data_IF_356656106051
#
_entry.id   IF_356656106051
#
_cell.length_a   1.000
_cell.length_b   1.000
_cell.length_c   1.000
_cell.angle_alpha   90.00
_cell.angle_beta   90.00
_cell.angle_gamma   90.00
#
_symmetry.space_group_name_H-M   'P 1'
#
loop_
_entity.id
_entity.type
_entity.pdbx_description
1 polymer ?
#
# COMPACT_ATOMS: atom_id res chain seq x y z
N UNK A 1 44.01 -43.28 -18.81
CA UNK A 1 43.31 -42.31 -19.21
C UNK A 1 42.86 -41.39 -18.18
N UNK A 2 43.50 -40.33 -18.09
CA UNK A 2 44.07 -39.68 -19.66
C UNK A 2 43.56 -38.95 -20.30
N UNK A 3 43.67 -37.80 -20.61
CA UNK A 3 44.61 -36.64 -20.35
C UNK A 3 44.25 -35.18 -20.07
N UNK A 4 44.90 -33.98 -20.24
CA UNK A 4 45.05 -32.85 -20.19
C UNK A 4 45.96 -32.40 -20.68
N UNK A 5 45.71 -31.08 -22.00
CA UNK A 5 46.57 -30.51 -22.26
C UNK A 5 45.88 -29.17 -22.03
N UNK A 6 47.28 -28.18 -21.78
CA UNK A 6 46.55 -26.62 -22.02
C UNK A 6 47.97 -26.26 -22.74
N UNK A 7 47.70 -24.97 -23.54
CA UNK A 7 48.94 -24.35 -23.89
C UNK A 7 48.12 -22.76 -24.43
N UNK A 8 48.76 -22.13 -24.31
CA UNK A 8 48.66 -20.42 -24.37
C UNK A 8 49.92 -19.43 -24.99
N UNK A 9 49.77 -18.81 -25.77
CA UNK A 9 50.68 -17.54 -25.78
C UNK A 9 50.19 -16.83 -26.48
N UNK A 10 50.23 -15.10 -26.40
CA UNK A 10 49.61 -14.04 -26.47
C UNK A 10 50.61 -13.20 -27.28
N UNK A 11 50.46 -11.68 -28.09
CA UNK A 11 50.83 -10.79 -28.06
C UNK A 11 49.74 -9.79 -29.44
N UNK A 12 49.08 -8.54 -28.89
CA UNK A 12 48.73 -7.48 -29.52
C UNK A 12 49.78 -5.96 -29.75
N UNK A 13 49.48 -4.89 -30.06
CA UNK A 13 48.87 -4.51 -31.17
C UNK A 13 49.22 -3.61 -32.02
N UNK A 14 49.17 -2.79 -32.81
CA UNK A 14 49.55 -1.24 -33.11
C UNK A 14 48.37 -0.46 -33.70
N UNK A 15 48.31 1.08 -34.19
CA UNK A 15 47.03 1.70 -34.66
C UNK A 15 47.33 2.67 -35.56
N UNK A 16 47.03 3.03 -36.57
CA UNK A 16 46.60 4.02 -37.32
C UNK A 16 46.65 5.61 -36.72
N UNK A 17 46.64 6.62 -38.43
CA UNK A 17 45.96 7.06 -38.07
C UNK A 17 45.75 7.95 -39.99
N UNK A 18 44.67 8.78 -40.57
CA UNK A 18 44.78 10.28 -41.24
C UNK A 18 43.47 9.42 -42.49
N UNK A 19 43.25 10.46 -43.31
CA UNK A 19 42.74 11.95 -42.44
C UNK A 19 41.81 12.62 -43.87
N UNK A 20 41.16 13.55 -43.67
CA UNK A 20 40.19 15.08 -44.24
C UNK A 20 38.91 14.79 -45.13
N UNK A 21 38.59 15.24 -44.52
CA UNK A 21 36.80 16.09 -46.12
C UNK A 21 37.37 17.31 -46.33
N UNK A 22 36.66 18.52 -46.26
CA UNK A 22 35.05 18.23 -46.97
C UNK A 22 34.63 18.72 -48.16
N UNK A 23 33.47 18.95 -48.52
CA UNK A 23 32.51 20.30 -48.85
C UNK A 23 32.39 21.02 -50.36
N UNK A 24 31.10 20.41 -49.49
CA UNK A 24 29.82 21.28 -50.86
C UNK A 24 30.16 21.80 -52.71
N UNK A 25 28.68 21.23 -53.01
CA UNK A 25 27.83 22.47 -53.86
C UNK A 25 26.56 22.09 -54.54
N UNK A 26 25.22 22.07 -54.90
CA UNK A 26 24.17 22.38 -55.41
C UNK A 26 23.76 21.34 -56.82
N UNK A 27 22.93 21.06 -57.25
CA UNK A 27 21.59 21.05 -58.74
C UNK A 27 20.94 20.54 -59.39
N UNK A 28 19.49 20.04 -58.69
CA UNK A 28 18.68 19.84 -59.72
C UNK A 28 18.40 18.67 -60.33
N UNK A 29 17.32 18.06 -60.52
CA UNK A 29 15.78 18.06 -60.45
C UNK A 29 15.07 16.60 -60.83
N UNK A 30 13.98 16.58 -60.54
CA UNK A 30 12.68 15.91 -60.43
C UNK A 30 12.19 15.39 -61.84
N UNK A 31 11.12 14.95 -62.26
CA UNK A 31 10.06 14.07 -60.97
C UNK A 31 9.79 12.71 -61.85
N UNK A 32 8.48 12.86 -60.49
CA UNK A 32 7.10 11.73 -60.77
C UNK A 32 7.33 10.01 -61.50
N UNK A 33 6.08 9.42 -61.03
CA UNK A 33 4.82 9.24 -60.83
C UNK A 33 4.40 7.98 -59.68
N UNK A 34 3.24 8.23 -59.65
CA UNK A 34 2.11 7.39 -59.27
C UNK A 34 1.80 6.30 -58.02
N UNK A 35 0.94 6.18 -57.72
CA UNK A 35 -0.32 6.59 -56.57
C UNK A 35 -1.25 6.02 -55.76
N UNK A 36 -2.18 6.23 -55.34
CA UNK A 36 -2.20 6.12 -53.49
C UNK A 36 -3.36 4.94 -53.27
N UNK A 37 -3.68 4.86 -51.84
CA UNK A 37 -4.54 4.27 -50.96
C UNK A 37 -5.19 4.98 -49.61
N UNK A 38 -6.11 4.48 -49.21
CA UNK A 38 -7.07 5.55 -48.39
C UNK A 38 -7.64 4.79 -47.34
N UNK A 39 -7.40 6.41 -46.60
CA UNK A 39 -8.04 6.65 -44.88
C UNK A 39 -8.71 5.44 -44.28
N UNK A 40 -8.17 5.70 -42.84
CA UNK A 40 -9.43 5.39 -41.60
C UNK A 40 -8.98 6.67 -40.58
N UNK A 41 -10.14 6.89 -39.78
CA UNK A 41 -10.04 8.09 -39.39
C UNK A 41 -9.81 8.09 -37.74
N UNK A 42 -8.99 8.66 -37.25
CA UNK A 42 -8.93 9.57 -35.62
C UNK A 42 -9.14 11.03 -35.45
N UNK A 43 -9.63 11.13 -34.59
CA UNK A 43 -10.33 12.32 -34.03
C UNK A 43 -9.52 13.13 -33.34
N UNK A 44 -8.65 14.24 -33.86
CA UNK A 44 -7.67 14.90 -33.05
C UNK A 44 -8.36 16.03 -32.06
N UNK A 45 -8.34 15.85 -31.01
CA UNK A 45 -8.54 16.56 -29.75
C UNK A 45 -6.92 17.79 -29.81
N UNK A 46 -7.55 18.37 -30.30
CA UNK A 46 -6.49 19.79 -30.07
C UNK A 46 -7.04 20.83 -29.08
N UNK A 47 -6.35 20.88 -28.17
CA UNK A 47 -6.59 22.26 -26.86
C UNK A 47 -4.91 22.58 -26.25
N UNK A 48 -4.67 24.25 -26.51
CA UNK A 48 -3.67 24.73 -26.38
C UNK A 48 -3.12 24.39 -24.77
N UNK A 49 -1.81 24.01 -24.87
CA UNK A 49 -1.00 24.38 -23.36
C UNK A 49 -1.23 26.17 -23.69
N UNK A 50 -2.24 26.79 -22.65
CA UNK A 50 -1.79 28.19 -22.43
C UNK A 50 -0.67 27.97 -20.83
N UNK A 51 -0.16 29.12 -21.06
CA UNK A 51 1.34 29.40 -20.40
C UNK A 51 0.13 30.40 -19.38
N UNK A 52 0.04 29.84 -18.14
CA UNK A 52 -1.10 30.56 -17.02
C UNK A 52 0.03 30.25 -15.41
N UNK A 53 1.49 31.46 -15.63
CA UNK A 53 1.49 32.12 -14.80
C UNK A 53 0.22 32.56 -13.25
N UNK A 54 0.26 32.06 -12.50
CA UNK A 54 -0.24 32.42 -11.30
C UNK A 54 1.25 32.59 -9.91
N UNK A 55 1.72 33.86 -9.93
CA UNK A 55 2.22 34.07 -8.72
C UNK A 55 1.12 34.26 -7.62
N UNK A 56 0.80 34.20 -6.54
CA UNK A 56 0.53 35.00 -5.37
C UNK A 56 0.77 34.01 -3.99
N UNK A 57 0.99 35.42 -3.31
CA UNK A 57 1.28 35.81 -1.53
C UNK A 57 2.16 34.20 -1.23
N UNK A 58 3.32 34.25 -1.44
CA UNK A 58 4.37 33.90 -0.12
C UNK A 58 4.41 35.69 0.91
N UNK A 59 3.50 35.59 1.93
CA UNK A 59 4.30 36.57 3.20
C UNK A 59 2.91 35.97 4.52
N UNK A 60 4.03 35.84 5.52
CA UNK A 60 4.36 35.44 6.72
C UNK A 60 3.45 35.31 7.47
N UNK A 61 3.55 33.66 7.96
CA UNK A 61 3.56 33.17 8.83
C UNK A 61 4.65 33.51 10.22
N UNK A 62 5.10 33.85 11.15
CA UNK A 62 6.01 33.75 12.10
C UNK A 62 6.23 32.77 12.70
N UNK A 63 7.30 32.08 13.15
CA UNK A 63 7.81 30.94 14.13
C UNK A 63 7.16 31.16 15.17
N UNK A 64 6.07 29.82 15.74
CA UNK A 64 5.72 29.71 17.10
C UNK A 64 6.48 28.66 17.45
N UNK A 65 7.02 28.62 18.27
CA UNK A 65 7.95 27.64 18.84
C UNK A 65 7.44 26.43 19.68
N UNK A 66 8.34 25.32 18.53
CA UNK A 66 7.64 24.22 18.99
C UNK A 66 7.77 23.62 19.80
N UNK A 67 6.15 23.36 20.72
CA UNK A 67 6.17 22.62 22.15
C UNK A 67 6.79 21.33 22.13
N UNK A 68 7.77 20.86 22.72
CA UNK A 68 8.39 19.70 23.11
C UNK A 68 8.21 18.46 23.29
N UNK A 69 7.85 17.83 22.15
CA UNK A 69 7.51 16.40 22.24
C UNK A 69 8.38 15.97 23.29
N UNK A 70 7.93 15.34 24.28
CA UNK A 70 8.55 13.97 24.76
C UNK A 70 7.91 12.87 24.20
N UNK A 71 8.08 11.91 22.87
CA UNK A 71 7.77 10.82 22.82
C UNK A 71 8.50 10.01 23.50
N UNK A 72 7.89 9.51 24.83
CA UNK A 72 9.01 8.57 25.29
C UNK A 72 9.59 7.80 24.35
N UNK A 73 11.28 6.82 25.24
CA UNK A 73 11.84 6.19 24.36
C UNK A 73 11.71 5.05 24.49
N UNK A 74 11.28 4.50 25.69
CA UNK A 74 11.42 3.06 25.63
C UNK A 74 10.32 2.09 24.72
N UNK A 75 10.36 1.08 25.48
CA UNK A 75 9.49 -0.33 24.66
C UNK A 75 9.73 -0.59 23.49
N UNK A 76 10.23 -0.63 22.44
CA UNK A 76 10.89 -1.28 21.33
C UNK A 76 12.04 -2.04 21.74
N UNK A 77 12.74 -2.29 22.99
CA UNK A 77 13.72 -2.55 23.06
C UNK A 77 13.20 -4.18 23.82
N UNK A 78 11.91 -3.97 25.03
CA UNK A 78 11.89 -4.72 26.03
C UNK A 78 10.85 -6.41 25.30
N UNK A 79 10.53 -6.31 24.15
CA UNK A 79 9.76 -7.59 23.89
C UNK A 79 11.51 -8.52 23.52
N UNK A 80 12.87 -8.30 23.62
CA UNK A 80 13.51 -9.02 23.33
C UNK A 80 14.28 -9.68 24.77
N UNK A 81 13.81 -9.29 26.11
CA UNK A 81 14.35 -10.60 27.17
C UNK A 81 13.25 -10.96 28.20
N UNK A 82 12.35 -11.90 27.45
CA UNK A 82 11.14 -12.71 27.94
C UNK A 82 11.12 -13.62 27.43
N UNK A 83 12.01 -14.58 27.51
CA UNK A 83 11.71 -16.09 26.67
C UNK A 83 12.71 -17.08 27.07
N UNK A 84 13.28 -17.04 28.52
CA UNK A 84 13.76 -18.13 29.18
C UNK A 84 13.33 -18.46 30.76
N UNK A 85 12.41 -18.94 30.92
CA UNK A 85 12.04 -20.17 31.77
C UNK A 85 10.54 -21.31 31.61
N UNK A 86 10.87 -22.09 31.95
CA UNK A 86 9.99 -23.63 31.67
C UNK A 86 8.71 -23.58 32.43
N UNK A 87 8.47 -24.58 32.99
CA UNK A 87 6.91 -24.97 33.21
C UNK A 87 5.89 -25.27 32.72
N UNK A 88 5.20 -26.24 32.55
CA UNK A 88 3.78 -27.38 32.21
C UNK A 88 3.20 -27.20 32.98
N UNK A 89 2.30 -26.26 33.50
CA UNK A 89 1.37 -26.58 34.66
C UNK A 89 -0.31 -26.72 34.43
N UNK A 90 -0.78 -27.84 33.94
CA UNK A 90 -2.31 -27.88 33.96
C UNK A 90 -3.03 -27.60 35.23
N UNK A 91 -4.08 -27.05 35.55
CA UNK A 91 -4.75 -27.27 36.89
C UNK A 91 -6.37 -27.06 35.93
N UNK A 92 -6.43 -28.05 36.26
CA UNK A 92 -8.42 -28.55 36.49
C UNK A 92 -8.73 -28.30 37.74
N UNK A 93 -9.97 -27.84 37.64
CA UNK A 93 -11.23 -27.58 38.84
C UNK A 93 -12.27 -27.98 38.39
N UNK A 94 -12.95 -29.08 39.71
CA UNK A 94 -14.45 -29.65 39.31
C UNK A 94 -15.01 -29.81 40.40
N UNK A 95 -15.79 -29.66 40.12
CA UNK A 95 -17.44 -29.49 41.90
C UNK A 95 -18.69 -28.66 40.78
N UNK A 96 -19.46 -29.74 40.72
CA UNK A 96 -20.76 -30.76 41.23
C UNK A 96 -21.72 -30.15 42.12
N UNK A 97 -22.79 -30.40 41.91
CA UNK A 97 -24.43 -30.65 42.24
C UNK A 97 -25.00 -30.76 41.14
N UNK A 98 -26.12 -31.21 40.73
CA UNK A 98 -26.52 -32.61 41.65
C UNK A 98 -27.96 -32.08 41.63
N UNK A 99 -29.69 -32.66 41.37
CA UNK A 99 -30.16 -33.84 40.99
C UNK A 99 -31.35 -33.71 40.22
N UNK A 100 -31.44 -35.08 39.45
CA UNK A 100 -33.20 -35.43 39.61
C UNK A 100 -33.68 -34.19 38.35
N UNK A 101 -34.98 -35.19 37.82
CA UNK A 101 -35.26 -36.41 36.90
C UNK A 101 -36.53 -36.62 35.82
N UNK A 102 -36.77 -36.90 34.80
CA UNK A 102 -37.74 -38.04 34.17
C UNK A 102 -38.70 -36.99 33.11
N UNK A 103 -38.81 -37.71 32.00
CA UNK A 103 -39.87 -37.64 30.84
C UNK A 103 -41.15 -38.21 31.51
N UNK A 104 -42.59 -37.91 30.29
CA UNK A 104 -42.67 -38.75 29.32
C UNK A 104 -43.57 -38.05 28.01
N UNK A 105 -42.84 -38.99 27.14
CA UNK A 105 -43.58 -38.87 25.48
C UNK A 105 -45.28 -39.10 25.52
N UNK A 106 -45.68 -38.60 23.65
CA UNK A 106 -47.10 -38.86 22.91
C UNK A 106 -47.76 -38.25 22.50
N UNK A 107 -48.38 -37.83 21.36
CA UNK A 107 -49.44 -38.17 20.89
C UNK A 107 -49.84 -36.32 19.94
N UNK A 108 -49.43 -36.65 19.07
CA UNK A 108 -50.79 -36.82 17.37
C UNK A 108 -51.75 -36.73 16.88
N UNK A 109 -51.62 -35.68 15.98
CA UNK A 109 -52.38 -35.80 15.01
C UNK A 109 -52.57 -34.75 13.73
N UNK A 110 -52.67 -34.85 12.91
CA UNK A 110 -53.03 -34.39 11.22
C UNK A 110 -54.29 -33.82 11.13
N UNK A 111 -53.57 -32.39 9.86
CA UNK A 111 -54.83 -32.37 8.82
C UNK A 111 -54.75 -31.51 7.70
N UNK A 112 -54.78 -31.80 6.72
CA UNK A 112 -54.73 -31.45 5.25
C UNK A 112 -55.05 -29.62 5.17
N UNK A 113 -54.70 -29.39 3.79
CA UNK A 113 -55.31 -29.70 2.10
C UNK A 113 -54.81 -28.30 1.25
N UNK A 114 -54.32 -28.76 0.42
CA UNK A 114 -54.93 -28.40 -1.38
C UNK A 114 -54.16 -26.83 -1.56
N UNK A 115 -53.79 -26.66 -2.88
CA UNK A 115 -53.79 -27.06 -4.01
C UNK A 115 -52.81 -26.04 -5.47
N UNK A 116 -52.43 -25.87 -6.64
CA UNK A 116 -52.54 -25.70 -6.94
C UNK A 116 -50.86 -25.04 -7.98
N UNK A 117 -50.51 -25.70 -9.29
CA UNK A 117 -49.56 -25.88 -10.04
C UNK A 117 -49.49 -24.16 -11.27
N UNK A 118 -48.98 -24.45 -12.05
CA UNK A 118 -47.44 -24.38 -12.43
C UNK A 118 -46.55 -23.48 -13.01
N UNK A 119 -45.29 -23.92 -13.53
CA UNK A 119 -44.63 -23.14 -14.70
C UNK A 119 -43.97 -21.82 -14.57
N UNK A 120 -42.01 -21.70 -14.72
CA UNK A 120 -41.73 -20.84 -15.76
C UNK A 120 -40.27 -20.72 -15.33
N UNK A 121 -39.22 -21.33 -16.18
CA UNK A 121 -38.07 -21.35 -16.42
C UNK A 121 -37.24 -22.06 -16.03
N UNK A 122 -36.34 -22.98 -15.73
CA UNK A 122 -35.26 -23.44 -15.31
C UNK A 122 -34.21 -23.06 -16.26
N UNK A 123 -33.90 -22.32 -16.11
CA UNK A 123 -32.30 -21.70 -15.94
C UNK A 123 -30.77 -22.83 -15.71
N UNK A 124 -29.99 -23.05 -16.30
CA UNK A 124 -29.14 -23.89 -15.49
C UNK A 124 -28.09 -23.56 -14.77
N UNK A 125 -28.00 -24.04 -13.51
CA UNK A 125 -26.68 -23.48 -12.42
C UNK A 125 -25.64 -23.40 -12.74
N UNK A 126 -25.41 -23.74 -14.08
CA UNK A 126 -23.80 -23.84 -14.61
C UNK A 126 -23.09 -22.44 -15.31
N UNK A 127 -24.13 -21.35 -14.68
CA UNK A 127 -23.46 -19.82 -15.23
C UNK A 127 -22.74 -19.26 -13.99
N UNK A 128 -23.65 -19.47 -12.62
CA UNK A 128 -23.24 -18.91 -11.36
C UNK A 128 -21.82 -19.20 -10.81
N UNK A 129 -21.02 -20.22 -11.81
CA UNK A 129 -19.70 -20.82 -11.18
C UNK A 129 -18.49 -19.62 -11.90
N UNK A 130 -18.85 -18.69 -12.54
CA UNK A 130 -18.11 -17.88 -12.81
C UNK A 130 -17.50 -16.61 -12.87
N UNK A 131 -18.42 -16.34 -11.57
CA UNK A 131 -18.66 -15.06 -11.26
C UNK A 131 -17.51 -15.02 -9.61
N UNK A 132 -16.61 -15.53 -9.47
CA UNK A 132 -15.60 -15.51 -8.80
C UNK A 132 -14.58 -14.23 -8.41
N UNK A 133 -15.55 -13.32 -8.28
CA UNK A 133 -14.81 -11.91 -8.90
C UNK A 133 -13.48 -11.86 -8.10
N UNK A 134 -12.91 -10.17 -8.57
CA UNK A 134 -11.59 -10.21 -8.16
C UNK A 134 -11.60 -10.07 -6.72
N UNK A 135 -12.35 -9.43 -6.06
CA UNK A 135 -12.71 -9.33 -4.64
C UNK A 135 -12.67 -10.19 -3.90
N UNK A 136 -12.98 -11.38 -4.09
CA UNK A 136 -12.84 -12.74 -3.46
C UNK A 136 -11.31 -13.40 -3.72
N UNK A 137 -10.71 -13.20 -4.72
CA UNK A 137 -9.18 -13.65 -5.20
C UNK A 137 -8.18 -12.29 -3.96
N UNK A 138 -8.85 -11.31 -3.76
CA UNK A 138 -8.09 -10.49 -2.41
C UNK A 138 -8.49 -10.97 -1.19
N UNK A 139 -9.72 -10.94 -0.89
CA UNK A 139 -10.26 -11.62 0.39
C UNK A 139 -9.40 -12.86 0.75
N UNK A 140 -9.65 -14.27 -0.13
CA UNK A 140 -8.80 -15.03 -0.16
C UNK A 140 -7.15 -14.90 0.63
N UNK A 141 -6.58 -14.36 -0.40
CA UNK A 141 -5.12 -14.22 -0.63
C UNK A 141 -4.84 -13.80 1.57
N UNK A 142 -5.72 -12.53 1.74
CA UNK A 142 -4.89 -11.77 2.79
C UNK A 142 -5.38 -12.39 4.01
N UNK A 143 -6.47 -13.53 3.69
CA UNK A 143 -7.16 -14.80 5.19
C UNK A 143 -5.75 -15.82 4.86
N UNK A 144 -5.49 -16.00 3.48
CA UNK A 144 -4.09 -17.41 3.49
C UNK A 144 -2.86 -16.80 4.31
N UNK A 145 -2.52 -15.80 3.97
CA UNK A 145 -1.58 -15.28 4.24
C UNK A 145 -0.80 -15.20 5.89
N UNK A 146 0.05 -16.27 6.41
CA UNK A 146 -0.25 -16.89 7.67
C UNK A 146 0.55 -15.10 8.61
N UNK A 147 -0.05 -15.13 9.96
CA UNK A 147 0.45 -14.41 10.92
C UNK A 147 2.07 -15.39 11.43
N UNK A 148 2.67 -14.64 10.76
CA UNK A 148 4.23 -14.70 11.50
C UNK A 148 4.72 -13.61 12.23
N UNK A 149 5.62 -14.03 13.82
CA UNK A 149 5.95 -13.41 14.41
C UNK A 149 6.76 -12.43 13.96
N UNK A 150 7.24 -11.54 14.97
CA UNK A 150 8.42 -10.01 14.69
C UNK A 150 9.99 -11.34 14.17
N UNK A 151 10.14 -12.15 14.94
CA UNK A 151 11.39 -12.61 15.44
C UNK A 151 11.27 -13.59 13.19
N UNK A 152 10.93 -14.06 13.01
CA UNK A 152 10.26 -14.74 11.45
C UNK A 152 10.12 -13.57 10.18
N UNK A 153 9.68 -12.52 10.83
CA UNK A 153 9.66 -11.23 10.08
C UNK A 153 11.27 -10.58 9.93
N UNK A 154 11.87 -10.38 10.55
CA UNK A 154 13.44 -9.94 10.64
C UNK A 154 14.32 -10.90 9.85
N UNK A 155 13.92 -12.04 9.35
CA UNK A 155 14.92 -13.18 8.74
C UNK A 155 14.48 -13.25 7.11
N UNK A 156 13.32 -12.03 6.96
CA UNK A 156 12.68 -11.67 5.16
C UNK A 156 13.87 -10.75 4.63
N UNK A 157 13.65 -11.24 3.32
CA UNK A 157 14.70 -10.51 2.12
C UNK A 157 13.96 -9.14 2.11
N UNK A 158 12.83 -8.58 2.35
CA UNK A 158 12.44 -7.39 2.03
C UNK A 158 12.14 -6.73 3.80
N UNK A 159 12.91 -7.20 4.51
CA UNK A 159 12.48 -6.65 6.20
C UNK A 159 12.78 -4.97 6.02
N UNK A 160 13.60 -4.19 5.42
CA UNK A 160 13.90 -3.26 5.11
C UNK A 160 12.76 -2.57 4.63
N UNK A 161 12.47 -2.84 3.33
CA UNK A 161 11.29 -2.61 2.88
C UNK A 161 9.86 -2.49 3.99
N UNK A 162 9.61 -3.47 4.13
CA UNK A 162 8.96 -3.33 5.26
C UNK A 162 8.77 -2.07 6.48
N UNK A 163 9.83 -2.08 7.05
CA UNK A 163 9.90 -1.19 8.09
C UNK A 163 10.10 0.43 6.99
N UNK A 164 10.41 0.01 6.26
CA UNK A 164 10.22 1.34 5.25
C UNK A 164 8.94 2.12 5.17
N UNK A 165 8.03 1.06 4.46
CA UNK A 165 6.77 1.41 3.95
C UNK A 165 6.49 1.85 5.68
N UNK A 166 6.13 1.50 6.87
CA UNK A 166 6.07 1.81 8.19
C UNK A 166 6.24 2.92 8.46
N UNK A 167 7.49 2.97 8.18
CA UNK A 167 8.24 5.07 8.48
C UNK A 167 7.15 5.89 7.54
N UNK A 168 6.73 5.83 6.41
CA UNK A 168 6.44 5.92 5.65
C UNK A 168 4.43 6.67 6.25
N UNK A 169 4.00 5.68 6.13
CA UNK A 169 2.87 5.03 7.13
C UNK A 169 2.48 6.42 7.93
N UNK A 170 3.95 5.90 9.39
CA UNK A 170 4.18 6.42 10.59
C UNK A 170 4.02 7.71 10.40
N UNK A 171 4.69 8.49 9.48
CA UNK A 171 5.13 9.74 9.17
C UNK A 171 3.80 10.67 8.75
N UNK A 172 2.86 9.92 7.80
CA UNK A 172 2.02 10.52 7.09
C UNK A 172 0.85 10.81 7.96
N UNK A 173 0.64 9.58 9.27
CA UNK A 173 -0.45 9.63 9.95
C UNK A 173 -0.19 10.47 11.14
N UNK A 174 0.90 10.79 11.32
CA UNK A 174 1.31 11.65 12.20
C UNK A 174 0.79 13.17 11.85
N UNK A 175 1.79 13.08 10.67
CA UNK A 175 1.29 14.84 9.29
C UNK A 175 -0.04 15.28 9.93
N UNK A 176 -0.91 14.27 9.73
CA UNK A 176 -2.37 14.81 9.68
C UNK A 176 -2.89 14.54 10.90
N UNK A 177 -2.97 14.01 12.08
CA UNK A 177 -3.33 13.51 13.23
C UNK A 177 -2.96 15.02 13.73
N UNK A 178 -1.72 15.56 13.32
CA UNK A 178 -1.69 17.23 13.56
C UNK A 178 -1.85 18.49 13.31
N UNK A 179 -2.56 17.98 11.87
CA UNK A 179 -3.34 19.14 11.18
C UNK A 179 -4.47 19.21 11.65
N UNK A 180 -5.37 17.88 12.26
CA UNK A 180 -6.66 17.68 13.10
C UNK A 180 -6.90 18.28 14.31
N UNK A 181 -5.65 17.88 14.91
CA UNK A 181 -5.32 19.00 16.04
C UNK A 181 -5.36 19.82 16.44
N UNK A 182 -4.90 20.50 15.13
CA UNK A 182 -5.59 22.36 14.89
C UNK A 182 -6.70 22.84 14.76
N UNK A 183 -7.47 21.55 14.69
CA UNK A 183 -9.07 22.32 14.88
C UNK A 183 -9.71 21.64 16.00
N UNK A 184 -9.35 20.31 16.29
CA UNK A 184 -9.80 19.38 17.19
C UNK A 184 -9.21 19.20 18.00
N UNK A 185 -9.33 19.17 19.69
CA UNK A 185 -8.70 19.25 20.42
C UNK A 185 -8.20 17.43 21.04
N UNK A 186 -9.67 16.92 21.01
CA UNK A 186 -9.95 15.73 21.76
C UNK A 186 -11.58 15.38 20.59
N UNK A 187 -11.61 13.77 21.13
CA UNK A 187 -12.89 13.06 20.68
C UNK A 187 -12.47 12.72 19.17
N UNK A 188 -11.01 12.39 18.26
CA UNK A 188 -10.59 12.24 17.05
C UNK A 188 -10.98 10.95 16.66
N UNK A 189 -12.03 10.62 16.04
CA UNK A 189 -12.57 9.38 15.72
C UNK A 189 -11.75 9.16 13.94
N UNK A 190 -10.93 7.93 14.10
CA UNK A 190 -10.35 7.53 12.38
C UNK A 190 -11.13 5.87 12.10
N UNK A 191 -11.63 6.21 10.90
CA UNK A 191 -11.53 5.15 9.37
C UNK A 191 -10.07 4.70 9.07
N UNK A 192 -10.18 3.37 9.28
CA UNK A 192 -8.69 2.41 9.05
C UNK A 192 -9.78 1.94 7.65
N UNK A 193 -9.52 1.93 6.10
CA UNK A 193 -10.21 1.21 5.28
C UNK A 193 -9.35 0.31 4.84
N UNK A 194 -9.69 -1.08 4.41
CA UNK A 194 -8.74 -2.05 4.18
C UNK A 194 -7.55 -2.16 5.02
N UNK A 195 -7.62 -2.11 6.52
CA UNK A 195 -7.31 -2.10 7.50
C UNK A 195 -6.08 -3.56 8.00
N UNK A 196 -6.53 -4.46 6.88
CA UNK A 196 -5.92 -6.19 7.33
C UNK A 196 -5.44 -6.20 8.40
N UNK A 197 -4.50 -6.91 8.70
CA UNK A 197 -4.33 -7.28 10.41
C UNK A 197 -4.11 -6.55 11.28
N UNK A 198 -4.45 -5.26 11.31
CA UNK A 198 -4.29 -3.98 12.33
C UNK A 198 -2.98 -3.92 12.05
N UNK A 199 -2.26 -3.65 11.00
CA UNK A 199 -0.42 -3.11 10.92
C UNK A 199 -0.24 -1.88 11.59
N UNK A 200 -1.36 -0.72 11.26
CA UNK A 200 -1.33 0.70 12.10
C UNK A 200 -1.58 0.97 13.12
N UNK A 201 -2.73 -0.27 14.05
CA UNK A 201 -2.99 -0.20 15.39
C UNK A 201 -2.00 0.74 16.68
N UNK A 202 -0.61 0.13 16.57
CA UNK A 202 0.20 0.95 17.32
C UNK A 202 0.31 2.52 16.67
N UNK A 203 0.33 2.75 15.79
CA UNK A 203 0.41 3.91 14.90
C UNK A 203 -0.96 4.88 15.58
N UNK A 204 -2.09 4.46 15.59
CA UNK A 204 -3.46 4.80 16.11
C UNK A 204 -3.07 5.28 17.66
N UNK A 205 -2.62 4.36 18.65
CA UNK A 205 -2.73 4.75 19.52
C UNK A 205 -1.24 5.48 20.16
N UNK A 206 -0.39 5.41 19.46
CA UNK A 206 0.80 6.34 19.73
C UNK A 206 -0.31 7.85 19.19
N UNK A 207 -0.80 7.74 18.20
CA UNK A 207 -1.22 8.98 17.59
C UNK A 207 -2.56 9.31 18.47
N UNK A 208 -2.70 8.86 19.75
CA UNK A 208 -3.71 9.21 20.92
C UNK A 208 -4.99 9.93 20.36
N UNK A 209 -5.84 8.26 19.65
CA UNK A 209 -7.20 9.50 19.00
C UNK A 209 -8.32 8.36 19.79
N UNK A 210 -9.53 8.72 19.93
CA UNK A 210 -10.21 7.98 20.99
C UNK A 210 -11.09 6.94 20.67
N UNK A 211 -11.62 6.85 19.07
CA UNK A 211 -11.93 6.01 18.30
C UNK A 211 -11.37 5.24 17.32
N UNK A 212 -11.26 4.10 16.81
CA UNK A 212 -10.77 3.59 15.33
C UNK A 212 -11.83 3.21 15.14
N UNK A 213 -12.51 2.97 13.07
CA UNK A 213 -13.42 1.92 13.01
C UNK A 213 -12.44 1.44 12.11
N UNK A 214 -12.02 -0.05 12.08
CA UNK A 214 -11.29 -0.90 11.45
C UNK A 214 -12.39 -1.69 10.00
N UNK A 215 -12.06 -1.47 8.93
CA UNK A 215 -13.30 -2.29 7.82
C UNK A 215 -11.97 -2.58 7.01
N UNK A 216 -12.46 -4.30 6.56
CA UNK A 216 -11.32 -5.09 5.62
C UNK A 216 -12.22 -6.27 5.00
N UNK A 217 -12.02 -6.75 3.68
CA UNK A 217 -12.46 -7.24 3.08
C UNK A 217 -12.71 -8.71 3.29
N UNK A 218 -11.24 -9.03 4.19
CA UNK A 218 -10.86 -10.53 4.28
C UNK A 218 -11.09 -10.77 6.03
N UNK A 219 -12.30 -11.80 6.87
CA UNK A 219 -12.65 -11.50 7.76
C UNK A 219 -11.34 -12.13 8.43
N UNK A 220 -10.63 -13.08 8.27
CA UNK A 220 -9.65 -13.36 8.74
C UNK A 220 -8.65 -12.40 8.98
N UNK A 221 -8.17 -11.71 8.26
CA UNK A 221 -7.64 -10.49 8.66
C UNK A 221 -7.72 -9.56 9.58
N UNK A 222 -9.39 -9.34 9.38
CA UNK A 222 -10.34 -8.60 10.68
C UNK A 222 -9.73 -9.45 12.14
N UNK A 223 -10.26 -10.92 11.98
CA UNK A 223 -10.34 -11.43 13.33
C UNK A 223 -8.84 -11.27 14.12
N UNK A 224 -7.63 -11.35 13.03
CA UNK A 224 -6.62 -10.93 13.67
C UNK A 224 -5.95 -9.13 13.85
N UNK A 225 -6.82 -8.77 13.04
CA UNK A 225 -7.33 -7.16 13.84
C UNK A 225 -7.57 -6.66 15.07
N UNK A 226 -8.61 -7.47 15.31
CA UNK A 226 -9.03 -7.45 16.31
C UNK A 226 -8.56 -7.86 17.68
N UNK A 227 -8.12 -9.33 17.54
CA UNK A 227 -7.34 -10.12 18.34
C UNK A 227 -5.76 -9.14 18.67
N UNK A 228 -5.16 -8.82 17.94
CA UNK A 228 -3.98 -7.72 17.93
C UNK A 228 -4.66 -6.35 18.79
N UNK A 229 -5.62 -5.89 18.73
CA UNK A 229 -6.36 -4.83 19.68
C UNK A 229 -6.99 -5.18 20.75
N UNK A 230 -7.60 -6.49 20.95
CA UNK A 230 -7.45 -7.03 22.53
C UNK A 230 -5.95 -7.05 23.36
N UNK A 231 -5.03 -7.52 22.62
CA UNK A 231 -3.86 -8.15 23.33
C UNK A 231 -3.32 -6.59 23.48
N UNK A 232 -3.22 -5.32 22.88
CA UNK A 232 -2.89 -4.06 22.77
C UNK A 232 -3.86 -3.41 24.32
N UNK A 233 -5.15 -3.97 24.25
CA UNK A 233 -5.63 -3.35 25.53
C UNK A 233 -5.60 -4.20 26.83
N UNK A 234 -5.49 -5.31 26.81
CA UNK A 234 -4.65 -6.14 28.21
C UNK A 234 -3.49 -5.85 28.33
N UNK A 235 -2.94 -5.03 27.65
CA UNK A 235 -1.44 -4.39 28.22
C UNK A 235 -1.73 -3.86 30.01
N UNK A 236 -0.77 -4.30 30.38
CA UNK A 236 -0.84 -3.25 32.00
C UNK A 236 -0.08 -2.17 32.11
N UNK A 237 0.09 -1.57 31.23
CA UNK A 237 0.35 -0.19 31.21
C UNK A 237 -0.92 0.91 31.25
N UNK A 238 -0.60 2.08 31.69
CA UNK A 238 -1.79 2.75 32.31
C UNK A 238 -1.58 4.15 30.89
N UNK A 239 -1.31 3.45 29.35
CA UNK A 239 -1.69 4.19 28.17
C UNK A 239 -2.99 4.19 28.06
N UNK A 240 -3.75 5.43 27.45
CA UNK A 240 -5.15 5.58 26.97
C UNK A 240 -4.58 4.95 25.55
N UNK A 241 -5.97 3.73 25.64
CA UNK A 241 -6.27 3.68 23.95
C UNK A 241 -7.65 3.59 23.70
N UNK A 242 -7.82 3.38 22.38
CA UNK A 242 -9.18 4.52 21.89
C UNK A 242 -10.16 2.90 21.77
N UNK A 243 -11.76 3.36 21.83
CA UNK A 243 -12.51 2.35 21.32
C UNK A 243 -12.06 1.87 19.96
N UNK A 244 -12.72 0.62 19.82
CA UNK A 244 -12.48 -0.37 18.15
C UNK A 244 -13.81 -0.65 18.31
N UNK A 245 -13.84 -0.66 16.10
CA UNK A 245 -15.07 -0.97 15.87
C UNK A 245 -14.51 -1.61 14.40
N UNK A 246 -15.16 -3.51 14.52
CA UNK A 246 -14.25 -3.72 13.11
C UNK A 246 -15.37 -4.41 12.42
N UNK A 247 -15.34 -4.25 10.86
CA UNK A 247 -16.30 -4.46 9.99
C UNK A 247 -16.16 -5.37 8.88
N UNK A 248 -16.31 -6.40 8.86
CA UNK A 248 -16.20 -6.84 7.67
C UNK A 248 -16.72 -7.05 6.30
N UNK A 249 -16.41 -6.49 5.81
CA UNK A 249 -17.22 -5.39 4.43
C UNK A 249 -15.96 -5.31 2.73
N UNK A 250 -16.81 -5.36 2.10
CA UNK A 250 -16.27 -5.50 0.34
C UNK A 250 -16.05 -3.51 0.32
N UNK A 251 -15.55 -2.81 0.55
CA UNK A 251 -16.05 -1.51 1.42
C UNK A 251 -15.83 -0.89 -0.68
N UNK A 252 -15.76 -1.25 -1.70
CA UNK A 252 -15.87 -1.07 -2.95
C UNK A 252 -17.33 -1.79 -3.51
N UNK A 253 -17.85 -2.57 -2.57
CA UNK A 253 -19.88 -3.40 -3.02
C UNK A 253 -20.73 -2.62 -2.15
N UNK A 254 -20.25 -2.59 -0.36
CA UNK A 254 -21.08 -2.22 0.77
C UNK A 254 -21.45 -0.78 0.98
N UNK A 255 -22.03 -0.11 1.46
CA UNK A 255 -21.95 1.04 1.98
C UNK A 255 -21.80 0.90 4.14
N UNK A 256 -20.50 1.12 3.95
CA UNK A 256 -20.22 1.34 5.66
C UNK A 256 -21.06 1.89 6.37
N UNK A 257 -21.83 2.68 6.33
CA UNK A 257 -22.56 3.62 6.96
C UNK A 257 -23.93 2.56 7.91
N UNK A 258 -24.01 1.14 6.68
CA UNK A 258 -25.13 0.89 6.74
C UNK A 258 -24.91 -0.58 8.05
N UNK A 259 -23.22 -0.51 8.25
CA UNK A 259 -22.68 -1.23 9.32
C UNK A 259 -22.78 -0.93 10.24
N UNK A 260 -22.23 0.25 10.40
CA UNK A 260 -21.60 1.49 12.03
C UNK A 260 -22.62 0.78 12.84
N UNK A 261 -22.39 0.69 13.74
CA UNK A 261 -22.79 0.69 15.24
C UNK A 261 -23.74 1.99 15.53
N UNK A 262 -23.35 2.86 15.24
CA UNK A 262 -23.79 4.31 15.41
C UNK A 262 -23.48 4.98 13.52
N UNK A 263 -25.04 4.82 13.35
CA UNK A 263 -25.44 5.54 12.30
C UNK A 263 -24.84 7.06 11.83
N UNK A 264 -25.10 7.74 12.78
CA UNK A 264 -24.71 8.90 12.57
C UNK A 264 -23.08 9.27 12.49
N UNK A 265 -22.23 8.49 12.59
CA UNK A 265 -20.90 8.56 12.58
C UNK A 265 -20.32 9.41 11.83
N UNK A 266 -19.42 10.32 12.44
CA UNK A 266 -18.38 10.91 11.10
C UNK A 266 -17.18 10.86 11.64
N UNK A 267 -15.85 11.17 10.90
CA UNK A 267 -14.74 10.98 11.04
C UNK A 267 -13.97 12.07 10.62
N UNK A 268 -13.00 12.13 11.47
CA UNK A 268 -11.85 13.01 11.27
C UNK A 268 -10.36 12.93 9.95
N UNK A 269 -10.62 11.29 9.73
CA UNK A 269 -9.47 11.05 9.21
C UNK A 269 -10.02 9.67 8.45
N UNK A 270 -10.23 9.41 7.22
CA UNK A 270 -9.80 8.21 6.72
C UNK A 270 -9.04 7.81 6.61
N UNK A 271 -8.40 6.68 6.48
CA UNK A 271 -6.60 5.90 6.08
C UNK A 271 -7.09 5.01 5.44
N UNK A 272 -6.34 4.90 4.04
CA UNK A 272 -6.59 4.12 2.96
C UNK A 272 -5.34 3.28 2.91
N UNK A 273 -4.39 2.78 3.00
CA UNK A 273 -3.29 2.18 2.66
C UNK A 273 -2.82 1.11 2.26
N UNK A 274 -2.33 1.49 1.36
CA UNK A 274 -2.59 0.36 -0.09
C UNK A 274 -3.62 -0.34 -0.11
N UNK A 275 -4.78 0.19 -0.11
CA UNK A 275 -5.88 -0.72 -0.70
C UNK A 275 -6.73 0.21 -1.80
N UNK A 276 -6.59 1.78 -2.25
CA UNK A 276 -7.48 1.89 -3.24
C UNK A 276 -7.62 1.33 -4.67
N UNK A 277 -6.01 1.05 -4.94
CA UNK A 277 -6.26 0.23 -6.41
C UNK A 277 -7.26 -0.85 -6.61
N UNK A 278 -7.28 -1.83 -5.30
CA UNK A 278 -8.20 -2.97 -5.30
C UNK A 278 -9.87 -2.67 -6.43
N UNK A 279 -10.28 -1.18 -5.44
CA UNK A 279 -11.52 -0.77 -5.99
C UNK A 279 -11.44 0.00 -7.72
N UNK A 280 -10.32 -0.25 -8.34
CA UNK A 280 -10.65 0.22 -9.78
C UNK A 280 -10.59 -0.99 -10.62
N UNK A 281 -11.23 -1.89 -10.33
CA UNK A 281 -12.23 -2.77 -11.01
C UNK A 281 -13.25 -2.13 -12.10
N UNK A 282 -13.93 -1.20 -11.62
CA UNK A 282 -15.14 -0.46 -12.21
C UNK A 282 -15.34 0.61 -11.71
N UNK A 283 -15.83 1.33 -12.22
CA UNK A 283 -16.19 3.04 -11.78
C UNK A 283 -17.50 2.97 -10.37
N UNK A 284 -18.16 2.05 -10.63
CA UNK A 284 -18.99 2.25 -9.69
C UNK A 284 -18.23 1.29 -8.17
N UNK A 285 -16.99 0.35 -8.40
CA UNK A 285 -16.48 0.30 -7.33
C UNK A 285 -15.83 1.24 -6.77
N UNK A 286 -14.94 2.07 -7.54
CA UNK A 286 -14.08 3.06 -6.90
C UNK A 286 -14.63 4.59 -6.24
N UNK A 287 -16.25 4.75 -7.03
CA UNK A 287 -17.24 5.34 -6.54
C UNK A 287 -17.75 5.11 -5.07
N UNK A 288 -18.00 3.94 -5.08
CA UNK A 288 -18.78 3.35 -3.01
C UNK A 288 -17.67 3.34 -2.24
N UNK A 289 -16.18 2.78 -3.18
CA UNK A 289 -14.81 3.11 -2.45
C UNK A 289 -14.61 4.71 -1.35
N UNK A 290 -14.61 5.18 -2.61
CA UNK A 290 -14.51 7.07 -2.40
C UNK A 290 -15.92 7.65 -1.48
N UNK A 291 -16.88 7.27 -1.77
CA UNK A 291 -18.24 7.39 -0.77
C UNK A 291 -18.24 6.74 0.63
N UNK A 292 -17.32 5.60 0.92
CA UNK A 292 -17.27 5.35 2.20
C UNK A 292 -16.40 5.95 3.11
N UNK A 293 -14.83 6.49 1.94
CA UNK A 293 -13.93 7.29 3.19
C UNK A 293 -14.89 8.64 3.04
N UNK A 294 -14.84 9.39 2.56
CA UNK A 294 -14.98 10.28 2.12
C UNK A 294 -16.67 11.18 2.38
N UNK A 295 -16.91 10.06 2.29
CA UNK A 295 -18.70 10.48 2.72
C UNK A 295 -19.39 11.14 3.78
N UNK A 296 -18.86 10.01 4.89
CA UNK A 296 -18.31 10.29 6.12
C UNK A 296 -17.79 11.54 7.00
N UNK A 297 -16.51 12.29 6.28
CA UNK A 297 -15.78 13.02 6.76
C UNK A 297 -16.38 14.25 7.21
N UNK A 298 -15.96 14.87 8.19
CA UNK A 298 -16.58 16.11 8.75
C UNK A 298 -15.52 17.10 8.31
N UNK A 299 -16.18 18.67 8.03
CA UNK A 299 -15.23 19.43 7.16
C UNK A 299 -14.18 19.74 7.94
N UNK A 300 -13.46 19.72 6.54
CA UNK A 300 -11.70 19.74 7.45
C UNK A 300 -10.90 18.66 7.92
N UNK A 301 -11.64 17.52 8.11
CA UNK A 301 -11.20 16.19 7.95
C UNK A 301 -10.53 15.98 7.09
N UNK A 302 -9.74 14.74 6.79
CA UNK A 302 -8.19 14.44 5.75
C UNK A 302 -9.07 13.08 5.34
N UNK A 303 -8.76 12.48 3.80
CA UNK A 303 -8.81 11.57 3.28
C UNK A 303 -7.40 11.12 3.04
N UNK A 304 -6.59 10.01 3.67
CA UNK A 304 -5.17 9.90 3.24
C UNK A 304 -5.14 8.38 2.91
N UNK A 305 -3.87 8.19 2.12
CA UNK A 305 -3.48 7.18 1.57
C UNK A 305 -2.17 6.68 0.83
N UNK A 306 -1.96 5.58 0.69
CA UNK A 306 -0.56 5.30 -0.67
C UNK A 306 -1.65 4.20 -1.85
N UNK A 307 -0.84 4.56 -2.18
CA UNK A 307 -1.33 3.53 -3.60
C UNK A 307 -0.09 3.47 -4.68
N UNK A 308 -0.23 2.33 -6.08
CA UNK A 308 0.87 2.51 -7.06
C UNK A 308 0.38 4.10 -7.85
N UNK A 309 1.55 4.06 -8.77
CA UNK A 309 1.70 5.76 -8.96
C UNK A 309 1.30 5.05 -10.79
N UNK A 310 0.69 5.33 -11.37
CA UNK A 310 0.28 4.57 -12.29
C UNK A 310 1.26 5.75 -13.81
N UNK A 311 1.68 6.70 -13.52
CA UNK A 311 2.69 7.32 -14.60
C UNK A 311 4.01 6.17 -14.43
N UNK A 312 4.70 5.57 -13.06
CA UNK A 312 5.64 4.89 -12.63
C UNK A 312 5.47 3.82 -13.39
N UNK A 313 4.04 2.83 -12.95
CA UNK A 313 4.08 1.74 -13.24
C UNK A 313 3.79 1.75 -14.92
N UNK A 314 3.27 2.43 -15.58
CA UNK A 314 3.40 2.53 -17.34
C UNK A 314 4.88 2.71 -17.52
N UNK A 315 5.60 4.05 -17.49
CA UNK A 315 6.80 3.93 -17.79
C UNK A 315 7.98 3.17 -17.64
N UNK A 316 7.95 2.09 -16.42
CA UNK A 316 8.13 0.68 -16.37
C UNK A 316 7.95 -0.71 -17.20
N UNK A 317 6.58 -0.90 -17.81
CA UNK A 317 5.83 -1.45 -18.39
C UNK A 317 6.55 -0.88 -19.93
N UNK A 318 6.75 0.09 -20.42
CA UNK A 318 6.59 0.63 -21.78
C UNK A 318 7.56 0.51 -22.01
N UNK A 319 9.04 0.75 -20.86
CA UNK A 319 10.24 0.64 -21.19
C UNK A 319 10.78 -0.96 -21.32
N UNK A 320 10.20 -1.81 -20.68
CA UNK A 320 10.24 -3.32 -20.88
C UNK A 320 9.24 -3.92 -22.20
N UNK A 321 10.45 -5.21 -22.92
CA UNK A 321 10.63 -5.86 -23.98
C UNK A 321 9.19 -6.45 -23.71
N UNK A 322 7.95 -6.81 -22.55
CA UNK A 322 7.17 -7.55 -22.54
C UNK A 322 6.10 -6.97 -21.71
N UNK A 323 4.92 -7.60 -21.55
CA UNK A 323 3.83 -7.15 -20.59
C UNK A 323 4.45 -6.90 -19.00
N UNK A 324 5.68 -7.48 -18.77
CA UNK A 324 6.02 -7.40 -17.22
C UNK A 324 7.53 -6.90 -17.06
N UNK A 325 7.55 -6.53 -15.67
CA UNK A 325 8.52 -5.72 -15.28
C UNK A 325 8.64 -5.89 -14.09
N UNK A 326 9.75 -5.92 -13.52
CA UNK A 326 10.55 -6.63 -12.05
C UNK A 326 11.93 -6.58 -11.91
N UNK A 327 12.04 -7.37 -10.20
CA UNK A 327 13.26 -7.74 -9.82
C UNK A 327 13.09 -8.95 -9.50
N UNK A 328 13.95 -9.34 -8.68
CA UNK A 328 14.17 -10.74 -7.39
C UNK A 328 13.41 -10.52 -6.10
N UNK A 329 12.32 -9.62 -5.85
CA UNK A 329 11.51 -9.06 -4.89
C UNK A 329 10.46 -8.90 -5.60
N UNK A 330 9.82 -8.64 -6.77
CA UNK A 330 8.63 -7.72 -7.44
C UNK A 330 8.74 -8.62 -8.61
N UNK A 331 7.54 -8.45 -9.10
CA UNK A 331 6.90 -8.92 -10.70
C UNK A 331 5.80 -7.78 -10.71
N UNK A 332 5.52 -6.87 -11.79
CA UNK A 332 4.49 -6.35 -12.16
C UNK A 332 4.06 -7.26 -13.62
N UNK A 333 2.33 -7.78 -14.07
CA UNK A 333 2.21 -8.39 -15.15
C UNK A 333 0.95 -8.06 -15.40
N UNK A 334 0.93 -6.94 -16.56
CA UNK A 334 -0.19 -6.44 -16.90
C UNK A 334 -0.91 -7.33 -18.20
N UNK A 335 -2.17 -7.61 -18.41
CA UNK A 335 -2.39 -8.13 -19.25
C UNK A 335 -2.23 -7.48 -20.95
N UNK A 336 -2.39 -6.29 -21.03
CA UNK A 336 -1.70 -5.57 -22.35
C UNK A 336 -1.20 -4.23 -22.29
N UNK A 337 0.07 -4.22 -23.37
CA UNK A 337 0.31 -3.00 -23.26
C UNK A 337 -0.17 -1.72 -24.51
N UNK A 338 -0.68 -0.20 -23.74
CA UNK A 338 -0.86 0.38 -24.72
C UNK A 338 -2.36 0.70 -24.92
N UNK A 339 -3.12 -0.03 -23.58
CA UNK A 339 -4.58 0.19 -23.12
C UNK A 339 -4.87 0.17 -21.94
N UNK A 340 -4.85 1.33 -21.71
CA UNK A 340 -5.13 1.33 -20.30
C UNK A 340 -6.02 2.39 -20.09
N UNK A 341 -7.32 1.72 -19.41
CA UNK A 341 -8.85 2.43 -19.36
C UNK A 341 -8.51 2.84 -17.94
N UNK A 342 -9.67 4.16 -17.95
CA UNK A 342 -9.66 4.44 -16.74
C UNK A 342 -10.42 3.47 -15.31
N UNK A 343 -11.02 2.56 -15.62
CA UNK A 343 -11.08 1.86 -14.88
C UNK A 343 -10.80 0.60 -15.61
N UNK A 344 -11.02 -0.74 -14.36
CA UNK A 344 -10.70 -2.50 -15.31
C UNK A 344 -9.26 -2.69 -15.93
N UNK A 345 -8.31 -1.32 -15.67
CA UNK A 345 -6.57 -1.35 -16.18
C UNK A 345 -5.91 -2.62 -15.25
N UNK A 346 -6.22 -3.90 -16.00
CA UNK A 346 -5.46 -5.19 -14.29
C UNK A 346 -4.23 -5.24 -14.60
N UNK A 347 -3.75 -5.19 -13.58
CA UNK A 347 -1.83 -5.70 -14.04
C UNK A 347 -2.39 -6.42 -12.56
N UNK A 348 -1.63 -7.86 -12.46
CA UNK A 348 -0.92 -8.80 -11.34
C UNK A 348 0.20 -8.38 -10.85
N UNK A 349 0.15 -8.15 -9.34
CA UNK A 349 1.26 -7.86 -8.46
C UNK A 349 2.15 -8.86 -7.28
N UNK A 350 2.89 -8.78 -7.85
CA UNK A 350 3.37 -9.69 -6.68
C UNK A 350 4.70 -9.27 -5.81
N UNK A 351 4.87 -9.32 -4.97
CA UNK A 351 6.16 -8.89 -3.92
C UNK A 351 6.72 -9.50 -2.80
N UNK A 352 7.40 -10.50 -2.66
CA UNK A 352 8.33 -11.86 -2.23
C UNK A 352 7.53 -11.84 -0.66
N UNK A 353 6.70 -12.31 -0.56
CA UNK A 353 5.75 -13.04 0.84
C UNK A 353 5.22 -11.85 1.18
N UNK A 354 4.88 -10.79 0.64
CA UNK A 354 3.78 -9.95 1.32
C UNK A 354 1.99 -10.23 -0.07
N UNK A 355 2.93 -10.63 -0.98
CA UNK A 355 1.33 -9.78 -1.68
C UNK A 355 1.31 -11.11 -3.18
N UNK A 356 0.35 -11.33 -3.65
CA UNK A 356 0.40 -12.11 -4.93
C UNK A 356 -0.71 -11.94 -5.66
N UNK A 357 -1.43 -10.90 -5.82
CA UNK A 357 -2.78 -10.63 -6.49
C UNK A 357 -3.15 -9.87 -7.42
N UNK A 358 -3.59 -9.74 -8.45
CA UNK A 358 -3.98 -8.77 -9.11
C UNK A 358 -4.81 -7.53 -8.47
N UNK A 359 -4.24 -6.41 -9.02
CA UNK A 359 -4.55 -4.98 -8.65
C UNK A 359 -5.01 -4.10 -9.93
N UNK A 360 -5.11 -3.04 -10.11
CA UNK A 360 -6.19 -2.10 -10.62
C UNK A 360 -5.31 -0.47 -11.34
N UNK A 361 -5.32 0.11 -11.98
CA UNK A 361 -4.63 1.22 -12.56
C UNK A 361 -4.80 2.74 -12.04
N UNK A 362 -4.41 2.81 -10.68
CA UNK A 362 -5.24 4.60 -10.28
C UNK A 362 -4.28 5.23 -11.29
N UNK A 363 -5.30 5.93 -12.31
CA UNK A 363 -4.65 7.39 -12.77
C UNK A 363 -5.06 8.59 -11.95
N UNK A 364 -4.27 9.02 -11.16
CA UNK A 364 -4.92 9.90 -10.22
C UNK A 364 -4.95 11.30 -10.46
N UNK A 365 -5.12 11.93 -11.32
CA UNK A 365 -6.23 12.98 -11.92
C UNK A 365 -7.43 12.33 -11.90
N UNK A 366 -7.66 11.29 -12.32
CA UNK A 366 -8.93 10.58 -12.30
C UNK A 366 -9.36 10.02 -10.83
N UNK A 367 -8.62 10.10 -10.14
CA UNK A 367 -8.77 9.62 -8.67
C UNK A 367 -9.30 11.01 -7.98
N UNK A 368 -8.30 12.17 -8.37
CA UNK A 368 -8.99 13.21 -8.14
C UNK A 368 -10.10 14.34 -8.28
N UNK A 369 -10.29 13.77 -9.79
CA UNK A 369 -11.74 14.07 -10.15
C UNK A 369 -12.99 13.19 -9.27
N UNK A 370 -12.93 12.65 -9.10
CA UNK A 370 -13.63 11.66 -8.04
C UNK A 370 -13.80 12.10 -7.27
N UNK A 371 -12.44 12.05 -6.51
CA UNK A 371 -13.12 12.48 -5.04
C UNK A 371 -14.19 13.90 -4.92
N UNK A 372 -13.82 14.68 -6.00
CA UNK A 372 -14.79 16.27 -5.98
C UNK A 372 -15.81 15.93 -5.95
N UNK A 373 -16.50 14.81 -5.99
CA UNK A 373 -18.31 14.40 -5.93
C UNK A 373 -18.62 14.51 -4.42
N UNK A 374 -17.03 14.02 -3.40
CA UNK A 374 -17.42 14.27 -1.88
C UNK A 374 -16.92 15.07 -1.47
N UNK A 375 -16.95 16.21 -2.12
CA UNK A 375 -16.28 17.79 -1.59
C UNK A 375 -14.94 17.56 -0.63
N UNK A 376 -14.02 17.13 -1.72
CA UNK A 376 -12.38 16.92 -1.51
C UNK A 376 -11.59 17.70 -2.18
N UNK A 377 -10.96 18.08 -1.82
CA UNK A 377 -9.93 18.94 -2.50
C UNK A 377 -8.54 18.23 -1.56
N UNK A 378 -7.84 18.43 -3.03
CA UNK A 378 -6.29 17.47 -2.91
C UNK A 378 -5.51 18.50 -2.12
N UNK A 379 -4.68 17.96 -1.41
CA UNK A 379 -3.52 18.81 -0.46
C UNK A 379 -2.22 18.34 -1.40
N UNK A 380 -2.33 17.36 -1.24
CA UNK A 380 -0.65 16.77 -2.06
C UNK A 380 -0.91 15.21 -2.43
N UNK A 381 0.01 15.42 -3.78
CA UNK A 381 0.54 14.02 -4.21
C UNK A 381 1.40 13.92 -4.07
N UNK A 382 2.74 13.08 -3.34
CA UNK A 382 4.12 12.85 -4.21
C UNK A 382 4.15 11.39 -3.78
N UNK A 383 5.32 10.78 -4.81
CA UNK A 383 6.04 9.70 -4.71
C UNK A 383 6.65 9.47 -3.26
N UNK A 384 6.67 8.28 -3.17
CA UNK A 384 7.78 7.51 -1.47
C UNK A 384 8.84 8.30 -1.81
N UNK A 385 9.47 8.85 -2.55
CA UNK A 385 10.97 9.19 -3.08
C UNK A 385 10.78 10.82 -2.18
N UNK A 386 9.89 11.36 -3.20
CA UNK A 386 9.69 12.90 -2.71
C UNK A 386 9.05 12.97 -1.35
N UNK A 387 8.31 12.74 -0.62
CA UNK A 387 7.93 12.02 0.92
C UNK A 387 8.93 11.88 1.75
N UNK A 388 9.72 10.95 0.88
CA UNK A 388 11.13 10.79 2.15
C UNK A 388 12.02 11.64 2.19
N UNK A 389 12.85 12.50 1.15
CA UNK A 389 13.37 13.58 0.54
C UNK A 389 12.32 14.69 1.48
N UNK A 390 11.32 15.12 1.72
CA UNK A 390 10.76 16.28 1.91
C UNK A 390 11.01 15.80 3.80
N UNK A 391 10.81 14.63 4.20
CA UNK A 391 10.19 14.35 5.57
C UNK A 391 11.52 13.93 6.28
N UNK A 392 12.70 13.58 5.64
CA UNK A 392 13.96 13.07 6.17
C UNK A 392 14.56 14.39 6.62
N UNK A 393 13.92 15.96 6.28
CA UNK A 393 14.74 17.13 6.78
C UNK A 393 14.15 16.96 8.47
N UNK A 394 13.39 16.58 9.11
CA UNK A 394 12.95 16.41 10.39
C UNK A 394 13.90 15.29 10.95
N UNK A 395 14.48 16.27 12.03
CA UNK A 395 15.01 15.13 13.15
C UNK A 395 14.50 13.84 13.85
N UNK A 396 13.57 14.69 14.12
CA UNK A 396 12.55 13.58 14.73
C UNK A 396 12.14 12.59 14.32
N UNK A 397 11.34 13.16 12.59
CA UNK A 397 11.70 11.84 11.58
C UNK A 397 12.71 10.96 11.58
N UNK A 398 13.84 11.19 11.50
CA UNK A 398 14.91 10.82 10.97
C UNK A 398 15.52 10.13 11.98
N UNK A 399 15.51 10.09 13.38
CA UNK A 399 15.66 9.17 14.25
C UNK A 399 14.24 8.24 14.68
N UNK A 400 12.88 8.34 14.06
CA UNK A 400 12.00 7.26 14.24
C UNK A 400 12.67 6.23 12.57
N UNK A 401 13.68 6.69 11.63
CA UNK A 401 13.66 5.75 10.65
C UNK A 401 14.90 4.78 10.57
N UNK A 402 15.65 5.47 12.12
CA UNK A 402 16.72 4.44 12.60
C UNK A 402 16.10 3.79 13.72
N UNK A 403 15.22 3.72 14.16
CA UNK A 403 14.42 3.54 15.67
C UNK A 403 13.45 2.13 15.10
N UNK A 404 13.18 2.65 14.14
CA UNK A 404 12.64 1.61 13.03
C UNK A 404 13.04 0.54 12.33
N UNK A 405 14.50 0.50 12.10
CA UNK A 405 15.20 0.09 11.33
C UNK A 405 14.65 -0.04 9.69
N UNK A 406 14.46 1.13 9.25
CA UNK A 406 13.81 1.27 7.93
C UNK A 406 14.54 2.01 6.78
N UNK A 407 16.08 1.62 7.42
CA UNK A 407 17.30 1.75 6.47
C UNK A 407 18.05 1.05 6.98
N UNK A 408 18.76 -0.40 6.42
CA UNK A 408 19.83 -1.43 6.56
C UNK A 408 20.95 -0.48 6.57
N UNK A 409 22.25 -1.00 7.31
CA UNK A 409 23.42 -0.21 7.46
C UNK A 409 24.49 -0.76 6.28
N UNK A 410 25.17 0.02 5.79
CA UNK A 410 26.14 -0.35 4.34
C UNK A 410 27.31 0.62 4.83
N UNK A 411 28.64 0.13 4.90
CA UNK A 411 28.92 -1.77 4.46
C UNK A 411 28.20 -2.50 5.61
N UNK A 412 28.25 -3.47 5.71
CA UNK A 412 27.19 -4.45 6.44
C UNK A 412 28.95 -4.68 7.57
N UNK A 413 28.42 -4.76 8.87
CA UNK A 413 29.39 -4.76 10.04
C UNK A 413 29.90 -6.71 10.33
N UNK A 414 31.67 -6.88 9.90
CA UNK A 414 31.84 -7.85 9.89
C UNK A 414 31.57 -9.21 10.44
N UNK A 415 30.18 -9.40 10.99
CA UNK A 415 30.06 -10.69 11.51
C UNK A 415 28.78 -10.58 10.99
N UNK A 416 27.95 -9.64 9.85
CA UNK A 416 26.31 -9.66 9.83
C UNK A 416 26.29 -9.73 7.84
N UNK A 417 25.34 -10.34 6.98
CA UNK A 417 24.95 -9.73 6.10
C UNK A 417 24.49 -8.77 5.77
N UNK A 418 24.96 -8.26 4.49
CA UNK A 418 23.10 -7.40 3.79
C UNK A 418 22.26 -8.37 3.23
N UNK A 419 20.86 -7.71 3.23
CA UNK A 419 20.20 -8.30 2.80
C UNK A 419 19.76 -8.82 1.18
N UNK A 420 20.33 -8.52 0.41
CA UNK A 420 20.50 -9.06 -0.63
C UNK A 420 22.06 -9.01 -1.43
N UNK A 421 22.30 -10.78 -1.91
CA UNK A 421 23.56 -10.80 -2.14
C UNK A 421 23.66 -10.59 -3.58
N UNK A 422 22.61 -10.23 -4.39
CA UNK A 422 22.67 -9.68 -5.64
C UNK A 422 23.90 -8.82 -6.26
N UNK A 423 24.83 -8.80 -6.95
CA UNK A 423 26.04 -8.32 -7.59
C UNK A 423 24.85 -6.76 -8.01
N UNK A 424 25.66 -5.49 -7.49
CA UNK A 424 24.91 -4.63 -8.17
C UNK A 424 24.12 -3.40 -6.74
N UNK A 425 23.71 -4.43 -6.07
CA UNK A 425 22.83 -4.00 -5.52
C UNK A 425 22.65 -2.77 -4.23
N UNK A 426 23.91 -2.57 -4.17
CA UNK A 426 24.51 -1.27 -3.14
C UNK A 426 25.32 -0.32 -4.14
N UNK A 427 25.64 -0.46 -5.33
CA UNK A 427 26.92 0.29 -6.30
C UNK A 427 26.50 1.57 -6.21
N UNK A 428 25.19 2.23 -5.54
CA UNK A 428 24.31 3.71 -5.28
C UNK A 428 25.62 3.97 -4.08
N UNK A 429 25.55 3.31 -2.90
CA UNK A 429 25.68 3.30 -1.91
C UNK A 429 27.34 3.24 -1.61
N UNK A 430 27.86 2.42 -2.51
CA UNK A 430 29.42 2.01 -2.98
C UNK A 430 30.12 3.89 -3.75
N UNK A 431 29.46 3.88 -4.43
CA UNK A 431 29.67 5.47 -5.24
C UNK A 431 29.56 6.50 -4.29
N UNK A 432 28.28 6.40 -3.56
CA UNK A 432 28.62 7.84 -2.35
C UNK A 432 29.54 7.69 -1.52
N UNK A 433 29.86 6.66 -1.17
CA UNK A 433 31.16 6.70 0.02
C UNK A 433 32.22 7.36 -0.64
N UNK A 434 32.39 6.74 -2.05
CA UNK A 434 33.43 7.06 -3.01
C UNK A 434 33.63 9.00 -3.13
N UNK A 435 32.34 9.62 -3.10
CA UNK A 435 32.25 10.99 -3.76
C UNK A 435 31.94 11.26 -2.49
N UNK A 436 32.16 11.35 -1.32
CA UNK A 436 31.92 12.03 -0.16
C UNK A 436 32.88 11.73 1.01
N UNK A 437 33.55 12.32 1.92
CA UNK A 437 33.53 12.37 3.24
C UNK A 437 32.54 11.76 4.24
N UNK A 438 31.80 10.76 3.97
CA UNK A 438 30.55 10.44 4.93
C UNK A 438 30.95 9.49 6.15
N UNK A 439 30.29 10.26 7.17
CA UNK A 439 30.30 9.62 8.30
C UNK A 439 29.76 7.79 8.63
N UNK A 440 30.66 6.87 8.55
CA UNK A 440 30.03 5.35 7.98
C UNK A 440 28.88 5.32 9.64
N UNK A 441 28.03 4.26 9.65
CA UNK A 441 27.85 3.37 8.83
C UNK A 441 26.88 4.50 7.81
N UNK A 442 26.47 4.29 6.70
CA UNK A 442 25.46 4.63 6.09
C UNK A 442 24.05 4.21 6.03
N UNK A 443 22.76 4.40 5.74
CA UNK A 443 22.08 3.49 5.79
C UNK A 443 21.42 4.37 4.48
N UNK A 444 20.66 3.09 3.92
CA UNK A 444 20.11 2.28 2.66
C UNK A 444 19.32 1.59 2.42
N UNK A 445 18.40 1.36 1.58
CA UNK A 445 17.95 0.12 0.64
C UNK A 445 18.62 -0.53 -0.22
N UNK A 446 18.37 -1.68 -1.10
CA UNK A 446 18.41 -2.41 -1.90
C UNK A 446 18.45 -1.89 -3.09
N UNK A 447 19.01 -1.70 -4.14
CA UNK A 447 18.91 -1.80 -5.20
C UNK A 447 17.09 -1.58 -5.80
N UNK A 448 17.38 -2.93 -5.46
CA UNK A 448 15.71 -3.79 -5.50
C UNK A 448 14.73 -3.43 -4.53
N UNK A 449 14.84 -3.08 -3.46
CA UNK A 449 14.01 -2.71 -2.85
C UNK A 449 13.37 -1.05 -2.84
N UNK A 450 14.32 -0.33 -3.73
CA UNK A 450 14.21 0.91 -3.86
C UNK A 450 13.59 0.75 -5.70
N UNK A 451 13.56 -0.28 -5.99
CA UNK A 451 12.56 -0.58 -7.27
C UNK A 451 11.42 -0.36 -6.68
N UNK A 452 11.30 -1.42 -5.89
CA UNK A 452 9.40 -2.11 -5.49
C UNK A 452 9.31 -0.51 -4.57
N UNK A 453 9.75 -0.38 -3.73
CA UNK A 453 9.27 0.94 -2.95
C UNK A 453 8.66 2.23 -3.82
N UNK A 454 9.59 2.73 -4.91
CA UNK A 454 9.09 3.49 -5.59
C UNK A 454 8.09 3.69 -6.82
N UNK A 455 7.79 2.54 -7.23
CA UNK A 455 6.38 2.91 -7.42
C UNK A 455 5.39 3.43 -6.85
N UNK A 456 5.62 3.59 -5.60
CA UNK A 456 4.24 4.33 -4.56
C UNK A 456 4.34 5.58 -4.24
N UNK A 457 3.14 6.01 -4.69
CA UNK A 457 2.48 7.60 -4.16
C UNK A 457 1.86 7.82 -2.75
N UNK A 458 2.16 8.55 -1.67
CA UNK A 458 1.17 9.17 -0.98
C UNK A 458 0.39 10.22 -1.07
N UNK A 459 -1.11 10.47 -0.80
CA UNK A 459 -2.03 11.53 -1.01
C UNK A 459 -2.72 11.87 0.14
N UNK A 460 -2.84 12.93 0.28
CA UNK A 460 -4.02 13.71 1.47
C UNK A 460 -5.35 14.84 0.15
N UNK A 461 -5.89 14.05 0.52
CA UNK A 461 -7.47 15.22 0.50
C UNK A 461 -7.78 15.69 1.84
N UNK A 462 -8.63 16.37 1.68
CA UNK A 462 -9.40 17.25 2.67
C UNK A 462 -10.84 17.70 2.57
N UNK A 463 -11.78 17.72 2.96
CA UNK A 463 -13.32 17.77 3.02
C UNK A 463 -13.36 19.30 3.40
N UNK A 464 -13.91 19.57 2.30
CA UNK A 464 -13.95 21.26 2.37
C UNK A 464 -15.43 21.49 3.08
N UNK A 465 -15.91 22.80 3.77
CA UNK A 465 -17.27 23.24 4.14
C UNK A 465 -18.25 22.76 3.10
#
# INVERSE_FOLDING_TARGET
MEGSAKASVASDPESPPGGNEPAAASGQRLPENTPPCQQVDQPKMQKEFGEDLVEQNSSYVQDSPSKKRKLDVEIILEEKHSEDDGGSAKRSKLERGDVSEDEPSLGRLNQTKRKLQPQDDEVPQKLQKLEEGHSSAVAAHYNELQEVGLAKRSQSRIFYLRNFNNWIKSILIGEILEKVRQRKTRDITVLDLGCGKGGDLLKWRKGRISRLVCADIADISMKQCQQRYEDMRCRRDNEHIFSAEFITADCSKELLVEKFRDPEMYFDVCSCQFACHYSFESQVQADTMLRNACGRLNPGGYFIGTTPNSFELIRRLEASETESFGNEIYTVKFQKKGNYPLFGCKYDFNLEGVVDVPEFLVYFPLLTEMAKKYNMKLIYKKTFLEFYEEKIKNNENKMLLKRMQALEQYPAHENSKLASEKVGDYTHAAEYLKKSQVRLPLGTLSKSEWEATSIYLVFAFEKQQ
#
